data_IF_350930952884
#
_entry.id   IF_350930952884
#
_cell.length_a   1.000
_cell.length_b   1.000
_cell.length_c   1.000
_cell.angle_alpha   90.00
_cell.angle_beta   90.00
_cell.angle_gamma   90.00
#
_symmetry.space_group_name_H-M   'P 1'
#
loop_
_entity.id
_entity.type
_entity.pdbx_description
1 polymer ?
#
# COMPACT_ATOMS: atom_id res chain seq x y z
N UNK A 1 -30.76 32.27 1.14
CA UNK A 1 -30.61 33.87 0.90
C UNK A 1 -29.39 34.39 2.21
N UNK A 2 -28.56 34.35 2.58
CA UNK A 2 -27.70 35.12 3.52
C UNK A 2 -26.62 35.49 3.22
N UNK A 3 -26.60 37.10 2.69
CA UNK A 3 -25.47 37.96 2.56
C UNK A 3 -24.40 38.26 3.01
N UNK A 4 -22.95 37.80 2.75
CA UNK A 4 -21.66 38.34 3.66
C UNK A 4 -21.45 39.51 2.78
N UNK A 5 -20.96 40.70 3.99
CA UNK A 5 -20.87 41.51 3.89
C UNK A 5 -18.96 41.27 3.54
N UNK A 6 -18.90 42.23 2.44
CA UNK A 6 -17.00 42.35 2.60
C UNK A 6 -16.49 43.80 3.23
N UNK A 7 -15.72 44.36 3.84
CA UNK A 7 -15.16 45.65 4.39
C UNK A 7 -13.50 45.60 3.84
N UNK A 8 -13.05 46.90 3.96
CA UNK A 8 -12.09 46.79 3.37
C UNK A 8 -10.75 46.57 3.64
N UNK A 9 -9.64 46.66 3.16
CA UNK A 9 -8.24 46.16 3.37
C UNK A 9 -7.56 47.94 3.71
N UNK A 10 -7.21 47.65 4.73
CA UNK A 10 -5.75 48.78 5.35
C UNK A 10 -4.62 48.31 4.46
N UNK A 11 -4.02 49.44 4.06
CA UNK A 11 -2.67 49.77 3.19
C UNK A 11 -1.60 50.12 4.82
N UNK A 12 -0.52 49.41 5.11
CA UNK A 12 0.10 49.93 6.21
C UNK A 12 1.25 50.05 5.37
N UNK A 13 2.22 51.16 5.45
CA UNK A 13 3.38 51.36 4.38
C UNK A 13 5.15 50.97 5.05
N UNK A 14 5.83 50.88 3.97
CA UNK A 14 7.26 50.38 4.00
C UNK A 14 7.73 51.67 4.44
N UNK A 15 8.64 51.66 6.12
CA UNK A 15 9.88 52.29 5.78
C UNK A 15 11.10 51.41 6.12
N UNK A 16 11.98 52.20 5.34
CA UNK A 16 13.37 51.44 5.18
C UNK A 16 14.40 52.14 6.03
N UNK A 17 15.33 51.10 6.57
CA UNK A 17 16.77 51.54 7.30
C UNK A 17 17.69 50.63 7.90
N UNK A 18 18.76 51.38 8.43
CA UNK A 18 20.02 50.83 7.34
C UNK A 18 20.67 49.82 8.15
N UNK A 19 21.31 49.12 7.62
CA UNK A 19 22.57 48.56 7.25
C UNK A 19 23.83 48.48 8.77
N UNK A 20 24.49 47.16 9.02
CA UNK A 20 25.64 47.13 9.69
C UNK A 20 26.44 45.81 9.49
N UNK A 21 27.67 46.14 9.32
CA UNK A 21 28.31 44.90 8.73
C UNK A 21 29.25 44.52 9.57
N UNK A 22 29.78 43.48 9.44
CA UNK A 22 31.06 42.61 10.16
C UNK A 22 31.17 42.19 11.43
N UNK A 23 31.76 40.63 11.56
CA UNK A 23 33.21 40.27 12.01
C UNK A 23 32.62 38.63 11.29
N UNK A 24 34.20 38.33 11.28
CA UNK A 24 34.65 36.71 11.01
C UNK A 24 35.21 36.41 12.38
N UNK A 25 35.07 35.40 13.20
CA UNK A 25 36.00 34.69 13.85
C UNK A 25 36.11 33.39 13.47
N UNK A 26 37.01 32.61 13.20
CA UNK A 26 37.28 31.13 13.28
C UNK A 26 37.89 30.65 13.63
N UNK A 27 37.18 29.50 14.36
CA UNK A 27 37.89 29.13 15.43
C UNK A 27 37.55 27.45 15.40
N UNK A 28 38.66 26.28 14.88
CA UNK A 28 39.05 24.77 14.40
C UNK A 28 39.14 24.36 15.47
N UNK A 29 38.16 23.41 15.77
CA UNK A 29 38.90 22.18 17.00
C UNK A 29 38.37 21.13 16.26
N UNK A 30 39.25 20.08 16.12
CA UNK A 30 38.82 19.34 15.33
C UNK A 30 38.86 17.89 16.45
N UNK A 31 37.56 17.08 16.71
CA UNK A 31 36.64 15.96 17.23
C UNK A 31 36.86 15.06 16.67
N UNK A 32 37.51 13.86 16.83
CA UNK A 32 36.67 12.86 16.56
C UNK A 32 35.91 12.05 17.27
N UNK A 33 34.47 12.07 16.52
CA UNK A 33 33.82 11.12 17.52
C UNK A 33 33.07 10.26 16.48
N UNK A 34 33.31 8.32 16.85
CA UNK A 34 32.73 7.72 16.31
C UNK A 34 31.50 7.31 16.24
N UNK A 35 30.73 7.01 14.70
CA UNK A 35 28.84 7.28 14.59
C UNK A 35 28.56 6.05 14.95
N UNK A 36 27.30 6.65 15.63
CA UNK A 36 26.05 5.90 16.15
C UNK A 36 25.16 6.76 14.80
N UNK A 37 24.55 5.61 13.86
CA UNK A 37 23.80 6.14 13.11
C UNK A 37 22.02 5.96 13.21
N UNK A 38 21.99 7.35 14.29
CA UNK A 38 20.83 7.58 14.71
C UNK A 38 19.95 8.18 13.64
N UNK A 39 19.00 7.35 12.88
CA UNK A 39 17.93 8.38 11.89
C UNK A 39 17.43 9.58 12.45
N UNK A 40 17.69 10.34 12.08
CA UNK A 40 17.82 11.81 11.91
C UNK A 40 16.54 12.18 11.74
N UNK A 41 15.01 12.71 12.52
CA UNK A 41 14.13 12.96 12.28
C UNK A 41 14.65 14.43 12.11
N UNK A 42 13.88 15.23 10.75
CA UNK A 42 14.25 16.64 10.07
C UNK A 42 14.31 17.45 11.73
N UNK A 43 15.10 18.25 11.60
CA UNK A 43 15.29 19.77 12.51
C UNK A 43 13.59 19.73 12.88
N UNK A 44 12.91 20.27 13.85
CA UNK A 44 11.94 21.11 13.95
C UNK A 44 12.24 22.67 13.35
N UNK A 45 11.20 23.23 12.39
CA UNK A 45 11.19 24.00 12.05
C UNK A 45 11.02 25.08 13.15
N UNK A 46 12.64 25.64 13.47
CA UNK A 46 12.89 27.02 14.12
C UNK A 46 11.55 27.76 13.60
N UNK A 47 10.17 28.37 14.11
CA UNK A 47 9.75 29.44 13.57
C UNK A 47 10.01 30.86 14.08
N UNK A 48 11.14 30.44 14.90
CA UNK A 48 11.37 31.89 15.57
C UNK A 48 10.28 32.65 16.46
N UNK A 49 9.48 31.92 16.69
CA UNK A 49 8.84 32.54 18.01
C UNK A 49 8.61 31.60 19.24
N UNK A 50 9.02 32.48 20.32
CA UNK A 50 8.96 32.52 21.55
C UNK A 50 7.46 31.52 21.66
N UNK A 51 7.60 30.18 21.59
CA UNK A 51 6.08 29.36 21.80
C UNK A 51 6.10 29.42 23.78
N UNK A 52 4.93 29.55 23.79
CA UNK A 52 4.80 29.17 25.36
C UNK A 52 4.87 27.91 25.54
N UNK A 53 4.82 27.52 27.04
CA UNK A 53 5.05 26.31 26.98
C UNK A 53 3.77 25.38 26.54
N UNK A 54 4.12 24.53 26.51
CA UNK A 54 2.78 23.84 25.81
C UNK A 54 1.86 23.40 26.44
N UNK A 55 0.46 23.82 26.36
CA UNK A 55 -0.53 23.58 27.32
C UNK A 55 -1.00 22.34 27.66
N UNK A 56 -1.81 22.35 28.68
CA UNK A 56 -2.18 20.54 28.98
C UNK A 56 -3.16 20.22 27.79
N UNK A 57 -3.72 20.80 26.91
CA UNK A 57 -4.35 20.23 25.80
C UNK A 57 -3.32 19.67 24.79
N UNK A 58 -2.03 20.84 24.40
CA UNK A 58 -1.26 20.44 23.44
C UNK A 58 -0.25 19.48 23.93
N UNK A 59 -0.43 18.88 25.28
CA UNK A 59 0.21 17.54 25.94
C UNK A 59 -0.52 16.49 25.46
N UNK A 60 -2.13 16.56 25.54
CA UNK A 60 -3.07 15.45 25.26
C UNK A 60 -3.11 15.14 24.14
N UNK A 61 -3.10 16.27 23.25
CA UNK A 61 -2.81 15.91 21.78
C UNK A 61 -1.36 14.82 21.80
N UNK A 62 -0.56 15.36 22.05
CA UNK A 62 1.07 14.83 21.54
C UNK A 62 0.61 13.20 22.18
N UNK A 63 0.32 13.42 23.08
CA UNK A 63 0.37 12.10 24.12
C UNK A 63 -0.94 10.68 23.17
N UNK A 64 -1.91 11.56 22.52
CA UNK A 64 -2.54 10.77 21.76
C UNK A 64 -2.24 10.64 20.47
N UNK A 65 -1.11 11.34 20.08
CA UNK A 65 -0.73 11.12 19.00
C UNK A 65 0.67 9.77 19.12
N UNK A 66 1.35 9.80 19.91
CA UNK A 66 1.90 8.84 20.02
C UNK A 66 1.31 7.64 20.32
N UNK A 67 0.46 7.45 20.97
CA UNK A 67 -0.37 6.27 21.73
C UNK A 67 -1.22 6.08 20.18
N UNK A 68 -1.74 6.58 19.33
CA UNK A 68 -2.32 6.07 18.00
C UNK A 68 -1.53 5.53 17.09
N UNK A 69 -0.09 6.42 16.66
CA UNK A 69 0.84 5.40 16.01
C UNK A 69 1.51 4.29 16.12
N UNK A 70 1.83 4.52 17.47
CA UNK A 70 2.20 2.82 18.13
C UNK A 70 0.97 1.93 17.82
N UNK A 71 0.42 1.57 18.41
CA UNK A 71 -1.12 0.93 18.48
C UNK A 71 -1.28 0.60 16.60
N UNK A 72 -1.46 1.70 16.03
CA UNK A 72 -1.67 1.60 14.66
C UNK A 72 -0.89 0.70 13.88
N UNK A 73 0.70 1.18 14.17
CA UNK A 73 1.59 -0.04 13.59
C UNK A 73 1.53 -1.38 14.18
N UNK A 74 1.17 -1.38 15.11
CA UNK A 74 1.16 -2.81 15.51
C UNK A 74 -0.24 -3.59 15.03
N UNK A 75 -1.44 -2.80 14.96
CA UNK A 75 -2.54 -3.51 13.97
C UNK A 75 -1.54 -3.83 13.01
N UNK A 76 -1.43 -2.68 11.80
CA UNK A 76 -1.14 -2.83 10.43
C UNK A 76 0.00 -4.06 9.91
N UNK A 77 0.83 -4.40 11.08
CA UNK A 77 1.89 -4.90 11.15
C UNK A 77 1.88 -6.70 11.37
N UNK A 78 0.59 -6.59 12.62
CA UNK A 78 0.20 -8.25 13.46
C UNK A 78 -0.68 -8.62 13.59
N UNK A 79 -1.70 -7.73 13.34
CA UNK A 79 -3.40 -8.19 13.79
C UNK A 79 -3.89 -8.78 12.13
N UNK A 80 -4.05 -9.59 12.89
CA UNK A 80 -4.97 -10.87 11.72
C UNK A 80 -6.19 -10.24 11.45
N UNK A 81 -7.33 -9.55 12.78
CA UNK A 81 -8.85 -9.34 12.72
C UNK A 81 -9.36 -11.06 12.52
N UNK A 82 -9.00 -11.79 13.36
CA UNK A 82 -9.38 -13.34 13.29
C UNK A 82 -9.74 -14.12 12.40
N UNK A 83 -8.72 -13.17 11.16
CA UNK A 83 -8.78 -13.99 9.61
C UNK A 83 -8.12 -14.73 9.21
N UNK A 84 -7.89 -15.98 10.63
CA UNK A 84 -7.14 -17.41 10.57
C UNK A 84 -8.26 -18.35 10.44
N UNK A 85 -9.55 -17.78 10.97
CA UNK A 85 -10.45 -18.77 10.72
C UNK A 85 -10.83 -19.38 9.04
N UNK A 86 -10.75 -18.53 8.47
CA UNK A 86 -10.68 -18.26 7.09
C UNK A 86 -9.20 -18.88 6.29
N UNK A 87 -7.88 -18.41 6.62
CA UNK A 87 -6.98 -18.37 6.13
C UNK A 87 -6.11 -19.96 6.35
N UNK A 88 -6.68 -20.56 7.57
CA UNK A 88 -5.60 -21.60 8.61
C UNK A 88 -6.83 -22.14 8.20
N UNK A 89 -8.43 -21.96 9.22
CA UNK A 89 -9.49 -23.06 9.29
C UNK A 89 -10.12 -23.36 7.94
N UNK A 90 -10.33 -22.46 7.34
CA UNK A 90 -11.61 -22.97 6.44
C UNK A 90 -10.53 -23.41 4.62
N UNK A 91 -9.45 -22.86 4.55
CA UNK A 91 -8.77 -22.47 3.41
C UNK A 91 -7.18 -24.30 3.26
N UNK A 92 -7.37 -24.44 5.11
CA UNK A 92 -5.83 -25.14 5.57
C UNK A 92 -4.56 -24.99 4.92
N UNK A 93 -4.75 -23.70 4.65
CA UNK A 93 -3.42 -22.98 4.24
C UNK A 93 -2.15 -23.44 4.84
N UNK A 94 -2.14 -24.11 5.92
CA UNK A 94 -1.01 -23.69 7.01
C UNK A 94 -0.66 -25.37 6.75
N UNK A 95 -1.60 -26.21 6.53
CA UNK A 95 -1.03 -27.65 5.83
C UNK A 95 -0.25 -27.85 5.01
N UNK A 96 -0.45 -27.20 4.06
CA UNK A 96 0.09 -26.83 2.53
C UNK A 96 1.74 -26.20 2.82
N UNK A 97 1.68 -25.26 3.89
CA UNK A 97 3.02 -24.83 4.06
C UNK A 97 3.70 -25.49 4.89
N UNK A 98 3.46 -26.59 5.89
CA UNK A 98 3.98 -27.28 6.88
C UNK A 98 4.43 -28.57 5.79
N UNK A 99 3.46 -28.83 4.93
CA UNK A 99 3.76 -30.53 3.88
C UNK A 99 3.66 -31.47 5.21
N UNK A 100 3.58 -32.73 4.67
CA UNK A 100 3.57 -33.80 5.29
C UNK A 100 4.55 -34.41 6.23
N UNK A 101 6.05 -33.95 6.08
CA UNK A 101 7.15 -34.11 6.68
C UNK A 101 6.65 -33.44 8.22
N UNK A 102 5.92 -32.06 8.35
CA UNK A 102 5.77 -31.51 9.68
C UNK A 102 4.28 -31.62 9.99
N UNK A 103 3.62 -32.19 9.92
CA UNK A 103 1.95 -32.33 10.28
C UNK A 103 1.10 -32.09 9.05
N UNK A 104 1.36 -31.45 8.20
CA UNK A 104 0.57 -30.91 7.00
C UNK A 104 0.44 -31.90 5.91
N UNK A 105 0.36 -31.12 4.64
CA UNK A 105 -0.18 -32.19 3.49
C UNK A 105 1.07 -31.50 2.46
N UNK A 106 1.30 -32.78 1.65
CA UNK A 106 2.38 -32.21 0.11
C UNK A 106 3.71 -31.92 0.72
N UNK A 107 4.16 -31.03 -0.22
CA UNK A 107 5.81 -31.05 0.01
C UNK A 107 6.18 -30.05 0.83
N UNK A 108 5.71 -29.27 1.39
CA UNK A 108 5.52 -28.15 2.26
C UNK A 108 5.83 -26.72 1.29
N UNK A 109 6.26 -25.28 2.10
CA UNK A 109 6.60 -24.49 1.24
C UNK A 109 7.88 -24.24 1.70
N UNK A 110 9.02 -23.72 1.01
CA UNK A 110 10.23 -23.93 1.75
C UNK A 110 10.44 -22.00 1.85
N UNK A 111 11.61 -21.29 2.36
CA UNK A 111 11.87 -20.18 1.93
C UNK A 111 11.86 -19.80 0.68
N UNK A 112 12.94 -20.43 -0.33
CA UNK A 112 13.30 -20.05 -1.30
C UNK A 112 11.75 -20.23 -2.35
N UNK A 113 11.08 -21.19 -1.91
CA UNK A 113 9.32 -20.80 -2.36
C UNK A 113 9.03 -19.89 -2.50
N UNK A 114 8.70 -19.56 -0.94
CA UNK A 114 8.05 -18.10 -0.39
C UNK A 114 8.32 -16.48 -0.70
N UNK A 115 10.09 -16.83 -0.99
CA UNK A 115 10.41 -15.50 -1.80
C UNK A 115 9.96 -15.52 -2.94
N UNK A 116 10.09 -16.32 -3.93
CA UNK A 116 9.48 -16.70 -4.76
C UNK A 116 8.11 -16.46 -5.04
N UNK A 117 6.84 -16.37 -4.39
CA UNK A 117 6.46 -16.31 -4.01
C UNK A 117 5.40 -14.75 -3.79
N UNK A 118 7.01 -14.21 -3.61
CA UNK A 118 7.17 -12.26 -3.16
C UNK A 118 6.92 -12.32 -1.64
N UNK A 119 6.60 -13.43 -0.82
CA UNK A 119 6.71 -13.05 0.37
C UNK A 119 8.04 -12.17 1.01
N UNK A 120 7.82 -11.96 1.82
CA UNK A 120 9.25 -11.07 2.61
C UNK A 120 9.09 -11.25 4.06
N UNK A 121 11.02 -11.09 4.15
CA UNK A 121 11.04 -11.68 5.41
C UNK A 121 11.50 -10.17 6.21
N UNK A 122 11.25 -9.82 7.50
CA UNK A 122 11.61 -8.81 8.19
C UNK A 122 13.13 -9.20 8.61
N UNK A 123 14.20 -8.56 8.67
CA UNK A 123 15.01 -8.78 9.25
C UNK A 123 15.59 -8.00 10.77
N UNK A 124 14.44 -6.98 11.13
CA UNK A 124 14.49 -6.60 12.35
C UNK A 124 13.66 -7.52 13.67
N UNK A 125 13.03 -8.53 12.82
CA UNK A 125 12.99 -9.68 13.48
C UNK A 125 13.37 -11.21 14.10
N UNK A 126 14.64 -10.74 13.70
CA UNK A 126 15.40 -12.07 13.47
C UNK A 126 16.81 -11.61 14.20
N UNK A 127 16.65 -12.67 15.29
CA UNK A 127 18.30 -12.93 16.09
C UNK A 127 19.63 -12.70 14.85
N UNK A 128 20.90 -12.15 15.60
CA UNK A 128 21.50 -11.86 14.88
C UNK A 128 22.58 -13.20 14.33
N UNK A 129 22.55 -14.37 15.15
CA UNK A 129 22.85 -15.36 14.73
C UNK A 129 22.24 -16.20 13.35
N UNK A 130 21.07 -15.92 13.33
CA UNK A 130 20.00 -16.15 11.83
C UNK A 130 20.28 -15.49 10.86
N UNK A 131 20.53 -14.34 11.30
CA UNK A 131 21.81 -12.75 9.90
C UNK A 131 22.79 -13.58 9.29
N UNK A 132 23.45 -14.04 10.35
CA UNK A 132 24.77 -14.60 9.87
C UNK A 132 24.55 -15.40 9.22
N UNK A 133 23.75 -16.52 9.86
CA UNK A 133 23.44 -17.89 9.37
C UNK A 133 22.97 -17.76 7.13
N UNK A 134 22.43 -16.43 7.22
CA UNK A 134 21.85 -16.09 5.65
C UNK A 134 22.44 -15.61 4.85
N UNK A 135 23.29 -14.57 5.78
CA UNK A 135 24.45 -13.82 4.44
C UNK A 135 25.73 -14.86 4.25
N UNK A 136 26.16 -16.08 5.31
CA UNK A 136 27.08 -16.87 5.22
C UNK A 136 26.35 -18.06 4.62
N UNK A 137 25.32 -17.70 3.74
CA UNK A 137 24.58 -19.58 3.17
C UNK A 137 24.48 -20.35 3.71
N UNK A 138 24.25 -20.72 5.22
CA UNK A 138 24.60 -21.76 6.38
C UNK A 138 22.88 -22.37 6.52
N UNK A 139 22.33 -21.00 6.34
CA UNK A 139 20.52 -21.46 6.95
C UNK A 139 20.35 -22.39 5.21
N UNK A 140 19.48 -23.10 5.73
CA UNK A 140 18.58 -24.11 4.60
C UNK A 140 17.27 -23.55 4.56
N UNK A 141 17.38 -22.97 3.12
CA UNK A 141 16.38 -22.14 2.53
C UNK A 141 15.31 -23.11 1.76
N UNK A 142 15.98 -24.38 1.35
CA UNK A 142 15.31 -25.41 0.68
C UNK A 142 14.41 -26.37 1.79
N UNK A 143 14.52 -25.86 3.11
CA UNK A 143 13.86 -26.84 3.88
C UNK A 143 12.03 -26.10 4.57
N UNK A 144 11.00 -26.85 4.41
CA UNK A 144 10.02 -26.29 4.78
C UNK A 144 10.26 -25.99 6.33
N UNK A 145 10.46 -26.62 7.39
CA UNK A 145 10.65 -26.43 8.53
C UNK A 145 11.34 -24.84 9.19
N UNK A 146 12.34 -24.39 7.92
CA UNK A 146 12.91 -23.69 8.48
C UNK A 146 11.74 -21.74 8.00
N UNK A 147 10.52 -22.31 6.95
CA UNK A 147 9.87 -21.58 6.60
C UNK A 147 8.52 -21.48 8.00
N UNK A 148 8.87 -22.35 8.83
CA UNK A 148 8.02 -22.56 10.07
C UNK A 148 8.49 -21.76 11.20
N UNK A 149 10.12 -21.78 11.29
CA UNK A 149 10.76 -21.14 12.07
C UNK A 149 10.56 -19.58 11.59
N UNK A 150 10.56 -19.04 10.71
CA UNK A 150 10.50 -17.83 10.58
C UNK A 150 9.21 -17.54 10.85
N UNK A 151 8.21 -18.53 10.52
CA UNK A 151 6.92 -17.66 10.96
C UNK A 151 6.39 -17.68 12.56
N UNK A 152 7.35 -18.44 13.63
CA UNK A 152 7.53 -18.63 14.85
C UNK A 152 7.88 -17.17 15.28
N UNK A 153 8.92 -16.78 14.87
CA UNK A 153 9.92 -15.50 14.59
C UNK A 153 8.85 -14.61 14.51
N UNK A 154 8.00 -14.21 13.90
CA UNK A 154 7.20 -13.14 13.73
C UNK A 154 7.55 -12.62 12.41
N UNK A 155 8.48 -13.44 11.53
CA UNK A 155 9.85 -12.61 10.66
C UNK A 155 8.94 -12.70 9.16
N UNK A 156 8.01 -13.45 8.69
CA UNK A 156 7.08 -13.27 7.95
C UNK A 156 6.51 -12.12 7.44
N UNK A 157 6.68 -11.52 6.75
CA UNK A 157 5.92 -10.18 6.63
C UNK A 157 4.21 -10.43 6.28
N UNK A 158 3.34 -9.78 7.06
CA UNK A 158 2.02 -10.20 6.75
C UNK A 158 1.77 -11.14 7.05
N UNK A 159 2.01 -12.51 7.45
CA UNK A 159 1.49 -13.97 7.72
C UNK A 159 1.76 -13.27 9.07
N UNK A 160 1.23 -14.45 9.80
CA UNK A 160 0.90 -14.87 11.30
C UNK A 160 0.22 -16.43 11.40
N UNK A 161 1.62 -17.36 12.03
CA UNK A 161 1.64 -18.29 12.15
C UNK A 161 1.31 -18.69 13.86
N UNK A 162 0.19 -19.99 13.73
CA UNK A 162 -0.34 -19.81 15.35
C UNK A 162 0.20 -21.63 15.22
N UNK A 163 0.45 -21.57 16.55
CA UNK A 163 1.15 -22.91 17.34
C UNK A 163 0.78 -23.63 18.25
N UNK A 164 0.44 -24.60 18.60
CA UNK A 164 0.29 -25.64 19.73
C UNK A 164 1.68 -25.95 20.37
N UNK A 165 1.42 -26.43 21.45
CA UNK A 165 2.51 -27.00 22.60
C UNK A 165 3.96 -27.46 22.04
N UNK A 166 3.53 -28.38 20.90
CA UNK A 166 4.56 -29.41 20.73
C UNK A 166 4.94 -28.34 19.37
N UNK A 167 4.87 -27.10 19.35
CA UNK A 167 5.10 -26.23 18.04
C UNK A 167 4.94 -26.51 16.62
N UNK A 168 3.75 -27.22 16.50
CA UNK A 168 3.18 -27.76 15.06
C UNK A 168 2.13 -26.61 14.84
N UNK A 169 2.45 -26.50 14.18
CA UNK A 169 1.55 -25.25 13.16
C UNK A 169 0.11 -25.73 13.26
N UNK A 170 -0.93 -25.04 13.90
CA UNK A 170 -2.06 -25.17 13.77
C UNK A 170 -3.43 -23.99 12.90
N UNK A 171 -2.69 -23.18 12.81
CA UNK A 171 -3.32 -22.12 11.83
C UNK A 171 -2.47 -21.13 10.73
N UNK A 172 -3.26 -20.21 9.94
CA UNK A 172 -2.52 -18.62 9.92
C UNK A 172 -3.50 -18.08 9.60
N UNK A 173 -3.05 -16.63 9.72
CA UNK A 173 -4.18 -15.54 9.68
C UNK A 173 -2.64 -14.43 8.35
N UNK A 174 -3.64 -13.47 8.13
CA UNK A 174 -2.89 -12.32 7.18
C UNK A 174 -3.06 -11.34 7.86
N UNK A 175 -2.57 -10.34 7.27
CA UNK A 175 -1.90 -9.06 8.15
C UNK A 175 -1.96 -7.84 6.98
N UNK A 176 -2.43 -6.25 6.89
CA UNK A 176 -2.33 -5.75 5.99
C UNK A 176 -1.16 -5.49 5.77
N UNK A 177 -0.10 -5.71 6.37
CA UNK A 177 1.72 -5.34 5.95
C UNK A 177 1.82 -6.75 5.03
N UNK A 178 0.73 -7.59 4.66
CA UNK A 178 1.09 -8.84 3.61
C UNK A 178 1.33 -7.95 2.07
N UNK A 179 0.10 -7.15 2.04
CA UNK A 179 -0.23 -6.62 0.75
C UNK A 179 0.84 -5.18 0.48
N UNK A 180 0.36 -4.70 1.68
CA UNK A 180 1.67 -2.82 1.87
C UNK A 180 2.25 -2.95 2.52
N UNK A 181 3.69 -3.83 2.80
CA UNK A 181 4.91 -3.70 3.14
C UNK A 181 5.82 -4.22 2.42
N UNK A 182 6.87 -3.95 1.80
CA UNK A 182 8.19 -4.77 1.24
C UNK A 182 9.29 -4.65 2.60
N UNK A 183 10.40 -4.88 1.67
CA UNK A 183 12.02 -4.82 2.70
C UNK A 183 12.71 -4.32 1.75
N UNK A 184 13.90 -3.62 2.07
CA UNK A 184 15.22 -2.68 1.79
C UNK A 184 15.85 -4.08 1.21
N UNK A 185 16.07 -5.10 1.24
CA UNK A 185 17.05 -6.10 0.93
C UNK A 185 18.35 -6.28 1.51
N UNK A 186 18.19 -4.99 2.43
CA UNK A 186 20.04 -5.36 2.78
C UNK A 186 20.78 -6.24 3.67
N UNK A 187 19.73 -7.69 3.89
CA UNK A 187 20.16 -8.65 3.98
C UNK A 187 20.23 -9.65 2.63
N UNK A 188 19.56 -10.49 1.99
CA UNK A 188 19.52 -10.93 0.98
C UNK A 188 17.78 -10.04 0.08
N UNK A 189 18.10 -10.47 -1.12
CA UNK A 189 16.56 -10.44 -1.73
C UNK A 189 15.64 -10.75 -1.25
N UNK A 190 14.82 -9.94 -1.07
CA UNK A 190 13.43 -10.30 0.02
C UNK A 190 13.29 -10.31 1.15
N UNK A 191 14.51 -10.44 2.01
CA UNK A 191 15.01 -10.11 3.17
C UNK A 191 16.07 -9.16 3.16
N UNK A 192 14.88 -7.99 4.70
CA UNK A 192 15.50 -7.19 4.77
C UNK A 192 14.52 -6.16 6.25
N UNK A 193 14.53 -4.82 6.18
CA UNK A 193 14.48 -3.70 7.31
C UNK A 193 12.80 -3.50 6.50
N UNK A 194 12.10 -3.70 7.27
CA UNK A 194 10.45 -3.39 6.40
C UNK A 194 10.35 -2.24 6.33
N UNK A 195 9.57 -1.96 5.07
CA UNK A 195 8.93 -0.43 4.62
C UNK A 195 7.46 -0.70 4.25
N UNK A 196 6.68 -0.55 5.57
CA UNK A 196 5.32 -0.02 5.59
C UNK A 196 4.92 0.98 4.83
N UNK A 197 3.79 0.82 3.78
CA UNK A 197 3.08 1.62 2.99
C UNK A 197 3.56 1.18 1.51
N UNK A 198 5.04 0.43 1.36
CA UNK A 198 4.89 0.51 -0.38
C UNK A 198 4.28 -0.78 -0.65
N UNK A 199 3.11 -0.67 -1.70
CA UNK A 199 3.09 -1.91 -2.26
C UNK A 199 3.64 -3.07 -2.78
N UNK A 200 3.56 -4.24 -2.27
CA UNK A 200 4.36 -5.44 -2.68
C UNK A 200 3.86 -6.07 -4.22
N UNK A 201 4.31 -5.61 -5.01
CA UNK A 201 4.69 -5.83 -6.38
C UNK A 201 5.20 -7.55 -6.56
N UNK A 202 5.77 -7.96 -5.84
CA UNK A 202 6.23 -8.98 -5.70
C UNK A 202 5.44 -10.66 -5.40
N UNK A 203 4.35 -9.91 -4.80
CA UNK A 203 3.49 -10.60 -3.99
C UNK A 203 2.26 -11.27 -4.80
N UNK A 204 2.70 -12.85 -5.22
CA UNK A 204 1.45 -13.42 -5.78
C UNK A 204 0.50 -13.94 -4.44
N UNK A 205 -0.60 -12.92 -4.83
CA UNK A 205 -1.56 -13.81 -3.63
C UNK A 205 -2.29 -14.77 -4.38
N UNK A 206 -2.47 -14.90 -5.74
CA UNK A 206 -3.33 -16.02 -5.92
C UNK A 206 -2.45 -16.95 -5.90
N UNK A 207 -1.13 -17.67 -6.12
CA UNK A 207 -0.48 -18.44 -6.77
C UNK A 207 -0.52 -18.90 -5.00
N UNK A 208 -0.34 -18.19 -3.83
CA UNK A 208 -0.59 -18.62 -2.45
C UNK A 208 -1.93 -19.09 -2.32
N UNK A 209 -2.93 -18.92 -2.94
CA UNK A 209 -4.41 -19.39 -2.68
C UNK A 209 -4.36 -20.39 -2.87
N UNK A 210 -4.20 -20.66 -4.56
CA UNK A 210 -4.19 -21.92 -5.40
C UNK A 210 -3.67 -22.88 -4.56
N UNK A 211 -2.45 -23.04 -3.29
CA UNK A 211 -2.06 -24.31 -3.34
C UNK A 211 -2.73 -24.72 -1.48
N UNK A 212 -3.78 -23.96 -1.42
CA UNK A 212 -4.21 -24.31 -0.48
C UNK A 212 -5.16 -25.54 -0.66
N UNK A 213 -5.06 -26.91 0.55
CA UNK A 213 -6.13 -28.14 -0.53
C UNK A 213 -7.58 -27.88 -0.27
N UNK A 214 -8.26 -26.82 0.39
CA UNK A 214 -9.58 -26.43 0.00
C UNK A 214 -10.29 -25.30 0.12
N UNK A 215 -10.45 -25.17 -1.35
CA UNK A 215 -11.48 -23.90 -1.62
C UNK A 215 -12.53 -24.16 -1.69
N UNK A 216 -13.47 -24.81 -0.99
CA UNK A 216 -14.21 -25.00 -1.04
C UNK A 216 -15.42 -23.63 -0.53
N UNK A 217 -14.68 -22.96 0.47
CA UNK A 217 -14.98 -22.05 0.83
C UNK A 217 -15.11 -20.67 -0.29
N UNK A 218 -14.34 -20.66 -0.56
CA UNK A 218 -14.36 -19.58 -1.71
C UNK A 218 -15.47 -20.23 -3.04
N UNK A 219 -15.36 -21.32 -3.84
CA UNK A 219 -16.09 -22.20 -4.21
C UNK A 219 -17.43 -22.60 -4.10
N UNK A 220 -17.90 -22.13 -3.13
CA UNK A 220 -19.53 -21.83 -2.74
C UNK A 220 -20.01 -20.48 -2.82
N UNK A 221 -19.17 -19.61 -2.53
CA UNK A 221 -19.86 -17.91 -2.61
C UNK A 221 -19.58 -17.66 -3.79
N UNK A 222 -18.50 -18.01 -4.59
CA UNK A 222 -18.66 -17.97 -5.67
C UNK A 222 -19.87 -18.79 -7.02
N UNK A 223 -20.40 -19.99 -6.31
CA UNK A 223 -21.24 -20.90 -7.25
C UNK A 223 -20.24 -21.42 -8.32
N UNK A 224 -19.06 -21.65 -7.93
CA UNK A 224 -17.95 -22.39 -9.25
C UNK A 224 -17.69 -23.64 -8.37
N UNK A 225 -16.93 -24.23 -9.51
CA UNK A 225 -15.73 -25.44 -8.97
C UNK A 225 -14.86 -25.11 -8.59
N UNK A 226 -13.50 -25.81 -7.38
CA UNK A 226 -12.75 -25.36 -6.54
C UNK A 226 -11.03 -25.48 -8.04
N UNK A 227 -11.49 -26.15 -8.63
CA UNK A 227 -10.98 -26.08 -10.22
C UNK A 227 -11.01 -24.62 -10.85
N UNK A 228 -12.27 -24.12 -10.76
CA UNK A 228 -12.55 -22.80 -11.41
C UNK A 228 -11.72 -21.86 -10.93
N UNK A 229 -12.15 -21.89 -9.62
CA UNK A 229 -11.12 -20.97 -8.63
C UNK A 229 -9.87 -20.93 -8.56
N UNK A 230 -9.04 -22.32 -8.62
CA UNK A 230 -7.77 -22.01 -8.92
C UNK A 230 -7.31 -21.80 -10.29
N UNK A 231 -7.85 -21.75 -10.87
CA UNK A 231 -7.68 -21.24 -12.36
C UNK A 231 -7.74 -19.88 -12.98
N UNK A 232 -9.29 -19.57 -11.51
CA UNK A 232 -8.89 -17.49 -11.50
C UNK A 232 -7.82 -16.87 -10.54
N UNK A 233 -7.59 -17.70 -9.34
CA UNK A 233 -6.52 -16.73 -8.62
C UNK A 233 -4.93 -17.36 -9.55
N UNK A 234 -4.58 -18.14 -10.07
CA UNK A 234 -3.62 -18.31 -10.91
C UNK A 234 -3.35 -17.44 -12.04
N UNK A 235 -4.44 -16.45 -12.63
CA UNK A 235 -4.51 -16.16 -13.40
C UNK A 235 -4.10 -14.45 -13.15
N UNK A 236 -3.84 -14.27 -11.63
CA UNK A 236 -4.19 -12.92 -11.23
C UNK A 236 -2.23 -12.93 -11.52
N UNK A 237 -1.24 -13.52 -11.37
CA UNK A 237 -0.20 -12.83 -11.35
C UNK A 237 0.59 -12.17 -10.14
N UNK A 238 1.73 -11.66 -10.35
CA UNK A 238 2.25 -11.40 -9.56
C UNK A 238 2.11 -9.72 -9.24
N UNK A 239 1.99 -8.87 -7.66
CA UNK A 239 1.45 -7.80 -7.58
C UNK A 239 0.07 -7.88 -7.64
N UNK A 240 -0.45 -8.41 -7.78
CA UNK A 240 -1.91 -8.11 -8.33
C UNK A 240 -3.18 -8.87 -7.36
N UNK A 241 -4.31 -8.55 -7.46
CA UNK A 241 -5.27 -9.03 -6.47
C UNK A 241 -6.57 -8.63 -6.93
N UNK A 242 -7.53 -9.12 -6.54
CA UNK A 242 -8.60 -9.29 -7.24
C UNK A 242 -10.08 -8.89 -6.08
N UNK A 243 -9.85 -7.66 -6.17
CA UNK A 243 -11.07 -7.16 -4.60
C UNK A 243 -12.43 -7.08 -4.96
N UNK A 244 -12.73 -7.35 -6.62
CA UNK A 244 -14.11 -7.34 -6.88
C UNK A 244 -15.10 -8.75 -7.32
N UNK A 245 -13.84 -10.00 -6.82
CA UNK A 245 -13.99 -11.04 -7.16
C UNK A 245 -15.59 -11.90 -6.56
N UNK A 246 -15.20 -11.51 -5.19
CA UNK A 246 -16.37 -12.09 -4.36
C UNK A 246 -17.82 -11.07 -4.37
N UNK A 247 -17.63 -9.95 -5.21
CA UNK A 247 -18.47 -8.97 -5.31
C UNK A 247 -19.41 -9.40 -6.74
N UNK A 248 -18.52 -9.44 -7.30
CA UNK A 248 -19.42 -9.15 -9.14
C UNK A 248 -19.26 -10.52 -9.65
N UNK A 249 -18.11 -11.73 -9.04
CA UNK A 249 -17.84 -12.47 -9.67
C UNK A 249 -17.06 -13.12 -11.23
N UNK A 250 -16.65 -11.78 -11.35
CA UNK A 250 -15.83 -11.81 -12.81
C UNK A 250 -14.28 -12.02 -12.70
N UNK A 251 -14.11 -13.43 -12.66
CA UNK A 251 -12.20 -13.60 -12.64
C UNK A 251 -11.54 -12.74 -13.92
N UNK A 252 -12.12 -12.86 -15.01
CA UNK A 252 -11.75 -12.11 -16.20
C UNK A 252 -12.47 -11.05 -16.95
N UNK A 253 -11.34 -10.77 -17.76
CA UNK A 253 -11.93 -9.04 -18.61
C UNK A 253 -12.23 -9.81 -19.73
N UNK A 254 -13.51 -8.92 -20.60
CA UNK A 254 -14.12 -9.55 -21.99
C UNK A 254 -12.71 -9.98 -23.21
N UNK A 255 -11.37 -9.55 -22.72
CA UNK A 255 -10.04 -9.94 -23.86
C UNK A 255 -9.53 -10.94 -22.65
N UNK A 256 -9.74 -11.47 -21.93
CA UNK A 256 -9.78 -13.14 -21.29
C UNK A 256 -8.39 -12.90 -20.68
N UNK A 257 -7.91 -11.20 -20.04
CA UNK A 257 -6.85 -10.99 -19.38
C UNK A 257 -7.75 -11.18 -17.73
N UNK A 258 -6.93 -11.28 -16.88
CA UNK A 258 -7.35 -11.07 -15.10
C UNK A 258 -7.91 -10.25 -15.15
N UNK A 259 -8.90 -10.40 -14.57
CA UNK A 259 -9.93 -8.94 -13.73
C UNK A 259 -9.14 -8.38 -12.55
N UNK A 260 -7.48 -8.81 -12.01
CA UNK A 260 -7.24 -8.42 -10.70
C UNK A 260 -6.41 -7.22 -11.10
N UNK A 261 -6.51 -6.47 -10.14
CA UNK A 261 -5.76 -5.00 -10.05
C UNK A 261 -4.06 -5.19 -9.32
N UNK A 262 -3.38 -4.44 -9.89
CA UNK A 262 -2.53 -3.79 -9.04
C UNK A 262 -2.31 -3.27 -7.58
N UNK A 263 -1.73 -4.06 -6.42
CA UNK A 263 -1.79 -3.75 -5.53
C UNK A 263 -1.31 -2.23 -5.43
N UNK A 264 -2.35 -1.54 -4.80
CA UNK A 264 -1.82 0.05 -4.66
C UNK A 264 -0.49 0.28 -3.55
N UNK A 265 -0.03 1.28 -3.37
CA UNK A 265 1.21 1.63 -2.29
C UNK A 265 -0.02 2.59 -1.48
N UNK A 266 0.53 2.22 0.00
CA UNK A 266 -0.28 2.71 1.17
C UNK A 266 0.28 3.78 2.04
N UNK A 267 1.03 4.67 1.57
CA UNK A 267 2.00 5.66 1.53
C UNK A 267 1.64 6.63 1.30
N UNK A 268 1.84 8.24 1.85
CA UNK A 268 1.19 9.65 0.88
C UNK A 268 -0.37 9.60 1.41
N UNK A 269 -1.22 9.01 1.90
CA UNK A 269 -2.42 8.99 2.25
C UNK A 269 -3.23 10.16 2.72
N UNK A 270 -2.32 10.80 3.67
CA UNK A 270 -2.75 12.09 4.04
C UNK A 270 -2.86 13.54 2.68
N UNK A 271 -4.30 13.70 3.30
CA UNK A 271 -5.16 14.80 2.78
C UNK A 271 -5.53 14.51 1.25
N UNK A 272 -5.82 13.53 0.81
CA UNK A 272 -6.74 12.71 -0.37
C UNK A 272 -8.04 12.01 0.87
N UNK A 273 -8.80 12.27 0.22
CA UNK A 273 -10.49 11.43 0.43
C UNK A 273 -10.31 10.34 -0.24
N UNK A 274 -10.43 10.22 -1.41
CA UNK A 274 -10.38 8.97 -2.34
C UNK A 274 -9.73 7.81 -2.79
N UNK A 275 -9.83 6.76 -2.33
CA UNK A 275 -8.92 6.23 -2.17
C UNK A 275 -8.99 4.45 -3.00
N UNK A 276 -7.78 3.42 -3.55
CA UNK A 276 -7.90 2.80 -4.38
C UNK A 276 -7.86 3.39 -6.29
N UNK A 277 -7.96 2.41 -7.05
CA UNK A 277 -7.67 3.34 -8.66
C UNK A 277 -8.96 3.84 -8.68
N UNK A 278 -10.52 3.32 -8.07
CA UNK A 278 -11.38 3.51 -8.50
C UNK A 278 -12.25 4.79 -7.48
N UNK A 279 -11.41 5.08 -6.43
CA UNK A 279 -12.19 6.18 -5.21
C UNK A 279 -13.45 6.03 -4.93
N UNK A 280 -13.90 5.10 -4.30
CA UNK A 280 -15.21 4.42 -4.43
C UNK A 280 -15.22 5.01 -2.46
N UNK A 281 -14.43 4.78 -1.85
CA UNK A 281 -13.88 5.28 -0.33
C UNK A 281 -12.62 5.77 0.47
N UNK A 282 -12.78 6.35 1.33
CA UNK A 282 -12.02 6.66 2.28
C UNK A 282 -11.04 5.88 2.57
N UNK A 283 -9.48 5.95 3.20
CA UNK A 283 -9.33 4.99 3.95
C UNK A 283 -9.79 4.15 4.85
N UNK A 284 -10.51 4.88 5.84
CA UNK A 284 -11.36 4.42 6.87
C UNK A 284 -12.35 3.10 6.46
N UNK A 285 -13.18 3.65 4.76
CA UNK A 285 -13.67 2.43 4.31
C UNK A 285 -13.12 1.75 4.44
N UNK A 286 -12.01 1.77 2.64
CA UNK A 286 -11.13 0.46 2.70
C UNK A 286 -10.40 -0.42 3.96
N UNK A 287 -10.03 0.36 5.22
CA UNK A 287 -9.76 -0.58 6.02
C UNK A 287 -11.13 -1.19 6.45
N UNK A 288 -12.12 -1.06 6.41
CA UNK A 288 -13.19 -1.71 7.53
C UNK A 288 -14.04 -3.01 5.91
N UNK A 289 -13.53 -2.22 4.72
CA UNK A 289 -13.63 -3.08 3.63
C UNK A 289 -12.75 -4.42 3.65
N UNK A 290 -11.70 -3.92 3.24
CA UNK A 290 -10.45 -5.03 3.04
C UNK A 290 -10.25 -5.79 4.46
N UNK A 291 -10.66 -5.45 5.76
CA UNK A 291 -10.43 -6.54 6.94
C UNK A 291 -11.62 -7.38 7.22
N UNK A 292 -12.96 -7.19 6.64
CA UNK A 292 -13.85 -7.61 6.57
C UNK A 292 -14.04 -8.51 5.35
N UNK A 293 -13.42 -8.08 3.95
CA UNK A 293 -14.22 -9.02 2.82
C UNK A 293 -12.83 -9.44 2.22
N UNK A 294 -12.06 -8.89 2.50
CA UNK A 294 -10.47 -9.49 1.34
C UNK A 294 -9.71 -10.55 2.38
N UNK A 295 -9.76 -9.96 3.91
CA UNK A 295 -9.01 -10.42 4.79
C UNK A 295 -10.17 -11.53 5.28
N UNK A 296 -11.04 -11.48 5.39
CA UNK A 296 -11.91 -12.75 5.67
C UNK A 296 -11.48 -12.79 7.45
N UNK A 297 -11.78 -11.14 8.28
CA UNK A 297 -11.47 -10.99 9.39
C UNK A 297 -12.94 -10.82 9.89
N UNK A 298 -13.00 -10.38 11.36
CA UNK A 298 -14.49 -10.60 12.17
C UNK A 298 -14.56 -9.33 12.39
N UNK A 299 -15.62 -8.62 11.46
CA UNK A 299 -15.74 -7.45 12.36
C UNK A 299 -17.65 -6.78 11.98
N UNK A 300 -17.26 -5.46 12.15
CA UNK A 300 -18.57 -4.76 11.17
C UNK A 300 -17.83 -4.29 9.83
N UNK A 301 -19.18 -4.40 8.72
CA UNK A 301 -18.81 -3.28 7.74
C UNK A 301 -20.03 -2.91 7.33
N UNK A 302 -20.52 -1.79 6.27
CA UNK A 302 -22.02 -1.28 5.89
C UNK A 302 -21.61 -0.85 4.81
N UNK A 303 -21.77 -1.32 4.00
CA UNK A 303 -22.06 -0.50 2.31
C UNK A 303 -23.41 -0.60 1.71
N UNK A 304 -24.45 0.30 1.38
CA UNK A 304 -25.24 -0.17 0.68
C UNK A 304 -25.52 -0.19 -0.31
N UNK A 305 -24.39 0.71 -1.06
CA UNK A 305 -24.01 0.51 -2.61
C UNK A 305 -23.95 -0.95 -3.48
N UNK A 306 -23.27 -1.92 -2.60
CA UNK A 306 -23.06 -3.13 -2.57
C UNK A 306 -24.55 -4.09 -2.67
N UNK A 307 -25.56 -3.57 -2.26
CA UNK A 307 -26.63 -3.87 -2.26
C UNK A 307 -27.30 -3.80 -3.46
N UNK A 308 -26.84 -4.43 -4.60
CA UNK A 308 -27.04 -4.14 -6.20
C UNK A 308 -26.93 -5.52 -6.59
N UNK A 309 -28.08 -6.05 -6.86
CA UNK A 309 -28.30 -7.55 -7.82
C UNK A 309 -27.61 -7.46 -9.03
N UNK A 310 -27.60 -6.49 -9.95
CA UNK A 310 -27.15 -6.53 -11.00
C UNK A 310 -25.74 -6.18 -11.17
N UNK A 311 -25.22 -5.17 -10.18
CA UNK A 311 -23.81 -5.07 -10.38
C UNK A 311 -22.89 -5.68 -9.50
N UNK A 312 -23.01 -6.01 -8.19
CA UNK A 312 -22.87 -7.07 -7.16
C UNK A 312 -23.47 -8.54 -6.68
N UNK A 313 -23.81 -9.49 -7.78
CA UNK A 313 -24.63 -10.91 -7.48
C UNK A 313 -24.17 -11.38 -6.52
N UNK A 314 -22.72 -11.67 -6.37
CA UNK A 314 -22.29 -12.08 -5.46
C UNK A 314 -22.06 -11.75 -3.95
N UNK A 315 -22.04 -10.02 -3.63
CA UNK A 315 -21.98 -9.62 -2.58
C UNK A 315 -23.40 -9.34 -1.76
N UNK A 316 -24.50 -9.56 -3.03
CA UNK A 316 -26.03 -9.53 -2.19
C UNK A 316 -26.19 -10.97 -1.87
N UNK A 317 -26.11 -12.05 -2.59
CA UNK A 317 -26.52 -13.34 -1.99
C UNK A 317 -25.65 -13.45 -0.72
N UNK A 318 -24.41 -13.44 -0.83
CA UNK A 318 -23.18 -13.80 0.43
C UNK A 318 -23.79 -12.56 1.67
N UNK A 319 -24.42 -11.43 1.55
CA UNK A 319 -24.60 -10.64 2.67
C UNK A 319 -23.66 -9.35 2.65
N UNK A 320 -22.44 -9.46 1.72
CA UNK A 320 -21.42 -8.76 1.90
C UNK A 320 -21.72 -7.47 2.47
N UNK A 321 -22.75 -6.75 1.98
CA UNK A 321 -23.03 -5.48 2.14
C UNK A 321 -23.28 -5.23 3.31
N UNK A 322 -23.40 -6.01 4.84
CA UNK A 322 -24.00 -5.77 5.71
C UNK A 322 -22.97 -6.87 6.58
N UNK A 323 -21.99 -6.84 6.64
CA UNK A 323 -21.63 -7.77 8.00
C UNK A 323 -21.45 -6.94 9.53
N UNK A 324 -21.77 -8.26 10.25
CA UNK A 324 -21.83 -8.09 11.58
C UNK A 324 -21.21 -9.41 12.35
N UNK A 325 -20.27 -9.21 12.78
CA UNK A 325 -19.29 -10.01 13.67
C UNK A 325 -19.64 -9.81 15.35
N UNK A 326 -19.71 -10.86 15.87
CA UNK A 326 -19.67 -10.87 17.17
C UNK A 326 -18.75 -11.93 18.06
N UNK A 327 -17.96 -11.62 18.59
CA UNK A 327 -16.78 -10.22 18.60
C UNK A 327 -16.66 -9.76 17.54
N UNK A 328 -16.94 -8.49 17.56
CA UNK A 328 -15.50 -7.02 16.56
C UNK A 328 -14.59 -6.98 16.66
N UNK A 329 -14.14 -7.81 16.33
CA UNK A 329 -11.99 -7.73 16.36
C UNK A 329 -11.42 -6.12 15.19
N UNK A 330 -12.19 -5.44 14.13
CA UNK A 330 -11.90 -4.31 13.65
C UNK A 330 -12.44 -3.23 13.94
N UNK A 331 -13.49 -3.25 13.97
CA UNK A 331 -13.99 -1.74 14.44
C UNK A 331 -13.16 -0.95 15.78
N UNK A 332 -13.09 -1.79 16.53
CA UNK A 332 -12.31 -1.10 17.56
C UNK A 332 -10.66 -0.50 17.59
N UNK A 333 -9.93 -0.87 16.23
CA UNK A 333 -8.55 -1.03 15.80
C UNK A 333 -8.56 0.28 14.48
N UNK A 334 -9.78 0.53 13.97
CA UNK A 334 -9.91 1.39 13.26
C UNK A 334 -9.15 2.64 12.72
N UNK A 335 -9.76 3.36 14.20
CA UNK A 335 -8.52 4.74 14.38
C UNK A 335 -7.50 4.51 14.10
N UNK A 336 -6.77 4.13 15.21
CA UNK A 336 -5.26 3.72 14.82
C UNK A 336 -4.77 3.24 14.06
N UNK A 337 -5.56 2.07 13.25
CA UNK A 337 -4.74 1.76 11.78
C UNK A 337 -4.63 2.99 10.86
N UNK A 338 -6.10 3.94 10.70
CA UNK A 338 -5.94 4.58 10.17
C UNK A 338 -4.59 5.90 10.35
N UNK A 339 -4.57 6.11 11.77
CA UNK A 339 -3.89 7.27 11.58
C UNK A 339 -2.38 6.83 11.39
N UNK A 340 -1.88 5.64 11.86
CA UNK A 340 -0.72 5.51 11.29
C UNK A 340 -0.56 5.55 9.55
N UNK A 341 -2.10 4.90 8.91
CA UNK A 341 -1.44 4.96 7.25
C UNK A 341 -1.56 6.40 7.13
N UNK A 342 -2.32 7.37 7.69
CA UNK A 342 -2.01 8.91 7.37
C UNK A 342 -0.29 9.13 7.48
N UNK A 343 -0.11 7.98 8.58
CA UNK A 343 1.49 9.15 9.17
C UNK A 343 2.64 8.63 8.25
N UNK A 344 2.29 7.24 7.48
CA UNK A 344 3.16 7.19 6.19
C UNK A 344 3.43 8.14 5.17
N UNK A 345 4.63 9.06 4.82
CA UNK A 345 5.07 9.53 4.09
C UNK A 345 5.50 9.04 2.50
N UNK A 346 5.29 9.57 1.48
CA UNK A 346 5.59 9.20 0.37
C UNK A 346 7.09 9.02 0.65
N UNK A 347 7.49 7.94 0.01
CA UNK A 347 9.33 7.62 0.12
C UNK A 347 10.10 9.28 -0.98
N UNK A 348 10.91 9.88 -0.34
CA UNK A 348 11.52 10.68 -1.55
C UNK A 348 12.66 10.20 -2.24
N UNK A 349 12.58 10.09 -3.28
CA UNK A 349 13.51 9.70 -4.67
C UNK A 349 15.36 9.17 -4.35
N UNK A 350 15.89 8.35 -4.24
CA UNK A 350 16.99 8.25 -4.13
C UNK A 350 18.25 8.79 -4.84
N UNK A 351 19.34 9.21 -4.38
CA UNK A 351 20.21 10.36 -5.13
C UNK A 351 20.19 8.98 -6.67
N UNK A 352 20.90 9.90 -7.76
CA UNK A 352 20.54 8.72 -9.10
C UNK A 352 18.91 8.23 -9.59
N UNK A 353 18.13 8.30 -9.47
CA UNK A 353 16.84 8.01 -9.72
C UNK A 353 16.46 8.65 -10.92
N UNK A 354 16.94 10.18 -10.94
CA UNK A 354 16.55 11.03 -11.74
C UNK A 354 17.54 12.50 -12.49
N UNK A 355 17.36 12.16 -13.40
CA UNK A 355 18.25 13.68 -13.70
C UNK A 355 17.85 15.05 -13.14
N UNK A 356 18.57 15.81 -12.75
CA UNK A 356 17.71 16.46 -11.47
C UNK A 356 17.28 18.11 -12.83
N UNK A 357 18.41 18.26 -13.88
CA UNK A 357 18.09 19.56 -15.03
C UNK A 357 16.90 18.97 -16.06
N UNK A 358 16.51 17.81 -15.84
CA UNK A 358 15.58 17.09 -17.09
C UNK A 358 14.49 17.21 -16.09
N UNK A 359 14.67 16.75 -14.96
CA UNK A 359 13.32 16.89 -14.27
C UNK A 359 12.86 18.19 -14.39
N UNK A 360 13.74 19.29 -13.93
CA UNK A 360 13.39 20.65 -14.20
C UNK A 360 12.14 21.40 -15.40
N UNK A 361 12.91 20.80 -16.20
CA UNK A 361 12.27 21.04 -17.47
C UNK A 361 11.02 20.63 -17.58
N UNK A 362 11.14 19.06 -17.06
CA UNK A 362 9.46 18.18 -17.05
C UNK A 362 8.47 19.02 -16.40
N UNK A 363 9.00 18.83 -15.07
CA UNK A 363 8.05 20.02 -14.01
C UNK A 363 7.41 21.36 -14.86
N UNK A 364 7.99 22.02 -15.65
CA UNK A 364 7.42 23.38 -16.33
C UNK A 364 6.54 22.95 -17.13
N UNK A 365 6.90 21.67 -18.13
CA UNK A 365 5.99 21.03 -18.80
C UNK A 365 4.77 20.61 -18.42
N UNK A 366 5.08 19.21 -17.05
CA UNK A 366 4.10 19.29 -16.41
C UNK A 366 3.13 20.40 -15.87
N UNK A 367 3.47 21.06 -15.50
CA UNK A 367 2.23 22.22 -14.84
C UNK A 367 1.45 23.36 -16.19
N UNK A 368 2.27 23.15 -17.86
CA UNK A 368 2.56 24.24 -19.05
C UNK A 368 1.63 23.25 -19.80
N UNK A 369 2.50 22.77 -20.99
CA UNK A 369 1.95 22.13 -22.16
C UNK A 369 1.36 20.83 -21.79
N UNK A 370 2.09 19.93 -21.12
CA UNK A 370 1.64 18.80 -20.97
C UNK A 370 -0.05 19.04 -19.71
N UNK A 371 -0.12 19.71 -19.16
CA UNK A 371 -1.20 19.96 -18.85
C UNK A 371 -1.64 19.59 -17.31
N UNK A 372 -0.74 18.28 -16.96
CA UNK A 372 -1.45 17.23 -15.99
C UNK A 372 -1.62 17.62 -14.76
N UNK A 373 -0.98 18.69 -14.44
CA UNK A 373 -1.17 19.38 -13.13
C UNK A 373 -2.95 19.86 -13.05
N UNK A 374 -3.46 19.98 -13.69
CA UNK A 374 -5.08 19.77 -13.46
C UNK A 374 -5.85 19.32 -12.82
N UNK A 375 -5.22 17.60 -13.26
CA UNK A 375 -5.88 16.60 -12.49
C UNK A 375 -4.64 16.60 -11.15
N UNK A 376 -3.54 16.35 -11.71
CA UNK A 376 -2.51 16.03 -10.29
C UNK A 376 -2.00 17.20 -9.89
N UNK A 377 -3.08 17.72 -8.99
CA UNK A 377 -2.60 19.09 -8.35
C UNK A 377 -1.22 19.29 -7.37
N UNK A 378 0.11 19.71 -7.38
CA UNK A 378 0.59 20.20 -6.41
C UNK A 378 -0.18 20.59 -4.86
N UNK A 379 0.91 20.29 -3.78
CA UNK A 379 1.84 19.42 -3.60
C UNK A 379 1.32 17.70 -3.11
N UNK A 380 0.07 17.36 -3.28
CA UNK A 380 -0.68 16.43 -3.33
C UNK A 380 -0.09 15.45 -4.83
N UNK A 381 -0.57 15.96 -5.74
CA UNK A 381 -0.44 15.63 -7.28
C UNK A 381 -1.52 14.27 -7.61
N UNK A 382 -2.58 15.01 -6.82
CA UNK A 382 -3.92 14.49 -6.83
C UNK A 382 -4.77 15.23 -7.09
N UNK A 383 -5.96 15.05 -7.29
CA UNK A 383 -7.10 15.95 -6.59
C UNK A 383 -7.65 15.67 -5.34
N UNK A 384 -7.73 16.04 -4.06
CA UNK A 384 -8.14 16.22 -2.84
C UNK A 384 -9.72 15.81 -2.32
N UNK A 385 -10.47 16.22 -3.45
CA UNK A 385 -11.97 16.49 -3.22
C UNK A 385 -12.80 15.07 -3.29
N UNK A 386 -13.50 14.97 -4.25
CA UNK A 386 -14.08 14.15 -4.83
C UNK A 386 -14.42 13.91 -6.27
N UNK A 387 -13.85 14.96 -7.00
CA UNK A 387 -13.34 14.92 -8.52
C UNK A 387 -13.31 13.42 -9.01
N UNK A 388 -13.92 12.62 -10.05
CA UNK A 388 -13.60 11.31 -10.50
C UNK A 388 -13.82 11.18 -11.95
N UNK A 389 -13.07 10.34 -12.75
CA UNK A 389 -13.07 10.67 -14.21
C UNK A 389 -13.55 9.55 -14.89
N UNK A 390 -14.43 9.81 -15.82
CA UNK A 390 -14.80 8.41 -16.82
C UNK A 390 -13.63 7.92 -17.35
N UNK A 391 -14.32 6.80 -17.67
CA UNK A 391 -13.27 5.98 -18.66
C UNK A 391 -12.98 6.55 -20.08
N UNK A 392 -13.12 7.25 -20.82
CA UNK A 392 -13.66 8.25 -22.08
C UNK A 392 -12.77 9.35 -21.64
N UNK A 393 -12.94 10.08 -20.32
CA UNK A 393 -11.94 11.61 -20.12
C UNK A 393 -10.25 11.02 -19.99
N UNK A 394 -10.05 9.78 -19.89
CA UNK A 394 -8.69 9.45 -19.55
C UNK A 394 -8.45 8.12 -20.25
N UNK A 395 -9.43 7.81 -21.21
CA UNK A 395 -8.65 7.16 -22.92
C UNK A 395 -8.52 5.83 -22.84
N UNK A 396 -9.05 5.13 -21.23
CA UNK A 396 -9.25 3.44 -20.91
C UNK A 396 -10.66 3.06 -21.00
N UNK A 397 -10.41 1.82 -21.05
CA UNK A 397 -11.98 1.05 -21.04
C UNK A 397 -12.78 1.22 -19.40
N UNK A 398 -13.73 0.71 -19.33
CA UNK A 398 -14.63 1.28 -18.41
C UNK A 398 -14.70 -0.35 -17.34
N UNK A 399 -13.98 -1.50 -17.59
CA UNK A 399 -14.13 -2.43 -16.82
C UNK A 399 -13.96 -2.59 -15.75
N UNK A 400 -12.88 -1.78 -14.93
CA UNK A 400 -12.56 -1.97 -13.95
C UNK A 400 -13.55 -0.25 -12.84
N UNK A 401 -14.24 0.00 -13.86
CA UNK A 401 -14.64 1.08 -12.98
C UNK A 401 -16.56 0.62 -13.25
N UNK A 402 -16.52 0.15 -14.25
CA UNK A 402 -18.11 -0.73 -14.00
C UNK A 402 -17.92 -2.10 -12.69
N UNK A 403 -16.91 -2.32 -12.19
CA UNK A 403 -16.92 -2.72 -11.09
C UNK A 403 -16.99 -2.46 -9.96
N UNK A 404 -17.26 -0.53 -10.03
CA UNK A 404 -17.14 0.15 -8.71
C UNK A 404 -18.56 0.60 -8.74
N UNK A 405 -19.43 1.41 -7.73
CA UNK A 405 -20.13 1.81 -7.10
C UNK A 405 -20.70 2.91 -8.28
N UNK A 406 -19.07 3.69 -8.28
CA UNK A 406 -19.80 5.05 -9.18
C UNK A 406 -19.45 5.47 -10.25
N UNK A 407 -18.95 3.65 -11.13
CA UNK A 407 -18.60 3.80 -12.38
C UNK A 407 -17.31 4.53 -12.92
N UNK A 408 -16.24 5.04 -12.16
CA UNK A 408 -15.15 5.91 -12.29
C UNK A 408 -13.95 5.77 -11.72
N UNK A 409 -12.71 6.40 -12.25
CA UNK A 409 -11.29 6.38 -11.68
C UNK A 409 -11.04 7.76 -10.98
N UNK A 410 -10.49 7.73 -10.04
CA UNK A 410 -9.73 8.58 -9.86
C UNK A 410 -8.61 9.28 -10.34
N UNK A 411 -8.18 9.82 -9.68
CA UNK A 411 -6.35 10.87 -10.07
C UNK A 411 -5.45 9.98 -8.96
N UNK A 412 -4.91 9.51 -9.77
CA UNK A 412 -4.08 8.69 -9.16
C UNK A 412 -3.03 9.59 -8.28
N UNK A 413 -2.13 9.11 -6.95
CA UNK A 413 -0.97 10.33 -6.93
C UNK A 413 0.03 9.77 -7.05
N UNK A 414 0.92 11.08 -7.55
CA UNK A 414 2.26 10.50 -8.29
C UNK A 414 3.36 10.83 -7.48
N UNK A 415 3.31 11.15 -6.06
CA UNK A 415 4.39 11.12 -4.90
C UNK A 415 4.79 9.14 -4.90
N UNK A 416 6.21 9.22 -4.39
CA UNK A 416 6.85 7.74 -4.75
C UNK A 416 7.00 6.96 -5.54
N UNK A 417 6.47 7.55 -7.11
CA UNK A 417 6.16 7.06 -8.34
C UNK A 417 7.44 6.13 -8.37
N UNK A 418 8.76 6.68 -8.17
CA UNK A 418 9.91 5.96 -8.85
C UNK A 418 9.85 4.10 -8.16
N UNK A 419 9.10 4.46 -7.19
CA UNK A 419 9.01 2.79 -6.25
C UNK A 419 8.13 2.24 -6.89
N UNK A 420 7.44 2.16 -8.07
CA UNK A 420 6.30 1.37 -8.99
C UNK A 420 6.71 1.06 -10.39
N UNK A 421 7.96 0.28 -10.02
CA UNK A 421 9.16 -0.15 -11.81
C UNK A 421 8.59 -1.65 -11.71
N UNK A 422 7.51 -2.18 -11.05
CA UNK A 422 7.36 -3.98 -11.13
C UNK A 422 5.71 -3.74 -11.58
N UNK A 423 5.39 -4.33 -12.55
CA UNK A 423 3.87 -5.28 -12.78
C UNK A 423 3.32 -3.51 -13.80
N UNK A 424 4.19 -2.75 -14.55
CA UNK A 424 3.75 -1.55 -14.88
C UNK A 424 2.51 -0.29 -14.24
N UNK A 425 1.92 0.05 -14.98
CA UNK A 425 1.35 1.53 -14.69
C UNK A 425 0.06 1.47 -15.12
N UNK A 426 -0.86 1.99 -14.03
CA UNK A 426 -2.39 2.10 -14.19
C UNK A 426 -2.84 0.79 -13.29
N UNK A 427 -4.16 1.08 -13.13
CA UNK A 427 -5.10 -0.64 -12.38
C UNK A 427 -4.50 -1.69 -12.53
N UNK A 428 -4.57 -2.10 -13.77
CA UNK A 428 -3.72 -3.41 -14.49
C UNK A 428 -2.69 -3.70 -15.54
N UNK A 429 -1.71 -2.85 -14.53
CA UNK A 429 -0.33 -2.92 -15.31
C UNK A 429 -0.27 -2.64 -16.89
N UNK A 430 -1.42 -2.23 -17.65
CA UNK A 430 -1.06 -1.89 -19.13
C UNK A 430 -0.26 -1.13 -19.80
N UNK A 431 0.70 0.25 -18.68
CA UNK A 431 1.37 0.63 -19.52
C UNK A 431 3.06 -0.02 -19.20
N UNK A 432 3.89 -0.13 -19.47
CA UNK A 432 5.10 -1.04 -18.75
C UNK A 432 5.80 -0.57 -18.19
N UNK A 433 5.88 1.08 -18.90
CA UNK A 433 6.34 2.46 -18.50
C UNK A 433 6.20 3.31 -18.00
N UNK A 434 6.52 4.54 -17.53
CA UNK A 434 6.37 5.80 -17.29
C UNK A 434 6.23 6.09 -18.98
N UNK A 435 6.86 5.97 -19.73
CA UNK A 435 7.39 6.85 -20.86
C UNK A 435 5.71 6.16 -21.42
N UNK A 436 5.26 4.88 -21.64
CA UNK A 436 4.38 4.55 -22.09
C UNK A 436 2.79 5.57 -21.66
N UNK A 437 3.01 5.70 -20.23
CA UNK A 437 1.99 6.32 -19.48
C UNK A 437 1.83 7.86 -20.66
N UNK A 438 3.03 8.24 -20.64
CA UNK A 438 3.05 9.92 -21.19
C UNK A 438 2.61 9.49 -22.50
N UNK A 439 3.13 8.94 -23.29
CA UNK A 439 2.63 8.41 -25.09
C UNK A 439 1.01 7.90 -25.01
N UNK A 440 0.45 7.37 -24.14
CA UNK A 440 -1.00 7.61 -24.33
C UNK A 440 -1.35 8.81 -24.13
N UNK A 441 -1.10 9.95 -22.74
CA UNK A 441 -1.98 11.12 -22.66
C UNK A 441 -1.40 11.52 -23.77
N UNK A 442 -0.42 12.12 -24.68
CA UNK A 442 0.69 12.65 -25.65
C UNK A 442 -0.90 12.26 -26.63
N UNK A 443 -1.03 10.98 -27.61
CA UNK A 443 -2.16 10.54 -28.10
C UNK A 443 -3.31 10.85 -27.73
N UNK A 444 -3.98 10.70 -26.07
CA UNK A 444 -5.22 11.13 -25.93
C UNK A 444 -5.68 12.48 -26.29
N UNK A 445 -4.73 13.48 -25.86
CA UNK A 445 -5.20 14.79 -25.33
C UNK A 445 -4.35 15.54 -26.65
N UNK A 446 -3.89 14.79 -27.50
CA UNK A 446 -3.35 15.91 -28.88
C UNK A 446 -2.02 17.03 -28.62
N UNK A 447 -1.47 16.43 -27.20
CA UNK A 447 -0.67 17.20 -26.46
C UNK A 447 0.91 17.36 -27.54
N UNK A 448 0.84 17.44 -28.54
CA UNK A 448 1.94 17.09 -29.49
C UNK A 448 3.61 17.41 -28.69
N UNK A 449 3.62 16.62 -28.23
CA UNK A 449 5.19 16.65 -27.00
C UNK A 449 5.88 15.90 -28.39
N UNK A 450 7.26 15.99 -27.89
CA UNK A 450 8.39 15.96 -28.68
C UNK A 450 9.13 14.69 -27.61
N UNK A 451 9.84 13.88 -28.11
CA UNK A 451 10.69 12.72 -27.55
C UNK A 451 11.33 13.46 -26.30
N UNK A 452 12.03 14.58 -26.34
CA UNK A 452 13.03 15.20 -25.26
C UNK A 452 11.62 15.32 -24.22
N UNK A 453 10.87 15.97 -24.57
CA UNK A 453 10.05 16.63 -23.65
C UNK A 453 9.16 15.28 -23.34
N UNK A 454 9.14 14.41 -23.51
CA UNK A 454 8.17 12.95 -23.10
C UNK A 454 9.97 12.71 -22.28
N UNK A 455 10.82 12.54 -22.60
CA UNK A 455 12.18 12.03 -21.90
C UNK A 455 12.01 12.89 -20.47
N UNK A 456 11.99 14.39 -20.53
CA UNK A 456 11.61 15.36 -19.11
C UNK A 456 10.56 14.90 -18.29
N UNK A 457 9.67 14.69 -18.74
CA UNK A 457 8.63 14.56 -18.02
C UNK A 457 8.73 12.94 -17.61
N UNK A 458 9.29 12.19 -18.32
CA UNK A 458 9.83 10.82 -17.12
C UNK A 458 10.26 11.44 -16.28
N UNK A 459 11.47 12.29 -16.07
CA UNK A 459 12.56 12.48 -14.85
C UNK A 459 11.91 13.09 -13.77
N UNK A 460 10.93 14.11 -14.51
CA UNK A 460 10.34 14.76 -13.60
C UNK A 460 9.46 13.48 -12.55
N UNK A 461 8.40 12.87 -13.53
CA UNK A 461 7.66 12.22 -12.51
C UNK A 461 8.38 11.42 -11.69
N UNK A 462 9.74 11.03 -12.06
CA UNK A 462 10.36 9.86 -11.12
C UNK A 462 11.46 10.87 -9.46
N UNK A 463 10.85 12.16 -10.11
CA UNK A 463 11.57 13.28 -8.88
C UNK A 463 10.21 13.42 -7.87
N UNK A 464 9.24 12.69 -7.78
CA UNK A 464 8.20 13.10 -7.04
C UNK A 464 8.06 11.38 -5.87
#
# INVERSE_FOLDING_TARGET
MIAFHISPVLKVGVRAGPSYVLALMAISVMGIVTGLHSGCLPPPVDSGRDTPPASDADRSIAQNSVKMLAEGRETFRFDTFGSESFWGDALKLHQALAGSANGGVGPGVTPNQALQLGLKVDSDMLIPAVIESLQSGTLNLDDPLTTLDLLRADAVVGVKGFFDQNRTITSIGIQCALCHSTVDDAVLPGIGRRLDGWGNRDLNVGAIIAIAPDLSALANVLQVTQDTVRAVVNAWGPGKFDAELTLDGKGFRPDNRTAATLIPPAFGLAGVNLHTWTGWGSVTHWNAFVSNLEMHGHGTFFDPRLNDPVRFPVAVRAGLHDVRSNPDLITPKLAALHFYQLAIAAPAPADGTFVREAARRGESLFAGKAGCARCHVPPLFTEPGWNMHTPDEIGIDSFQADRSPDGRYRTSPLKGLWTHQKGGFYHDGRFPTLRAVIDHYDGHFDLSLSEAEKDDLVQYLLSL
#
